data_IF_277518149108
#
_entry.id   IF_277518149108
#
_cell.length_a   1.000
_cell.length_b   1.000
_cell.length_c   1.000
_cell.angle_alpha   90.00
_cell.angle_beta   90.00
_cell.angle_gamma   90.00
#
_symmetry.space_group_name_H-M   'P 1'
#
loop_
_entity.id
_entity.type
_entity.pdbx_description
1 polymer ?
#
# COMPACT_ATOMS: atom_id res chain seq x y z
N UNK A 1 -45.21 -28.03 24.35
CA UNK A 1 -45.19 -26.83 25.14
C UNK A 1 -43.94 -26.10 24.55
N UNK A 2 -43.71 -25.60 23.56
CA UNK A 2 -42.53 -25.02 23.59
C UNK A 2 -40.91 -25.31 23.86
N UNK A 3 -40.82 -26.51 22.97
CA UNK A 3 -39.25 -26.81 22.41
C UNK A 3 -38.81 -25.89 21.49
N UNK A 4 -37.81 -25.40 20.90
CA UNK A 4 -37.30 -25.06 19.99
C UNK A 4 -36.82 -23.38 19.93
N UNK A 5 -36.79 -22.82 20.74
CA UNK A 5 -36.66 -21.38 20.80
C UNK A 5 -34.71 -20.92 21.18
N UNK A 6 -34.21 -22.20 20.77
CA UNK A 6 -32.48 -21.80 20.81
C UNK A 6 -31.69 -22.12 19.46
N UNK A 7 -32.42 -22.77 18.01
CA UNK A 7 -31.76 -22.83 17.27
C UNK A 7 -31.60 -21.67 16.25
N UNK A 8 -31.86 -20.52 16.67
CA UNK A 8 -31.85 -19.60 15.73
C UNK A 8 -30.87 -18.32 16.23
N UNK A 9 -30.60 -18.32 17.72
CA UNK A 9 -29.70 -17.72 17.83
C UNK A 9 -27.88 -17.72 17.83
N UNK A 10 -27.82 -19.16 17.62
CA UNK A 10 -26.31 -19.32 17.23
C UNK A 10 -25.50 -19.40 15.98
N UNK A 11 -26.50 -18.75 15.06
CA UNK A 11 -26.56 -18.51 13.17
C UNK A 11 -26.34 -17.22 13.42
N UNK A 12 -26.06 -16.30 14.17
CA UNK A 12 -25.58 -14.95 14.42
C UNK A 12 -24.59 -14.84 14.43
N UNK A 13 -23.06 -15.59 15.11
CA UNK A 13 -21.95 -15.12 15.02
C UNK A 13 -21.07 -15.10 13.52
N UNK A 14 -21.53 -16.07 13.11
CA UNK A 14 -20.96 -16.18 11.82
C UNK A 14 -21.50 -14.76 10.59
N UNK A 15 -21.97 -14.31 10.39
CA UNK A 15 -22.39 -13.02 9.69
C UNK A 15 -21.73 -11.83 10.12
N UNK A 16 -21.37 -11.66 11.73
CA UNK A 16 -20.59 -10.53 12.04
C UNK A 16 -19.21 -10.57 11.85
N UNK A 17 -18.81 -11.73 11.82
CA UNK A 17 -17.31 -11.85 11.51
C UNK A 17 -16.69 -11.69 10.27
N UNK A 18 -17.67 -12.16 8.96
CA UNK A 18 -17.81 -12.34 7.36
C UNK A 18 -17.54 -10.42 7.15
N UNK A 19 -19.01 -10.22 7.96
CA UNK A 19 -18.69 -8.29 7.57
C UNK A 19 -17.99 -7.78 8.34
N UNK A 20 -17.06 -7.81 9.41
CA UNK A 20 -16.08 -7.36 10.45
C UNK A 20 -14.45 -7.74 9.38
N UNK A 21 -14.51 -9.08 9.00
CA UNK A 21 -12.86 -9.27 7.71
C UNK A 21 -12.91 -7.96 7.08
N UNK A 22 -14.47 -7.81 6.32
CA UNK A 22 -14.80 -7.20 4.77
C UNK A 22 -14.29 -5.73 5.06
N UNK A 23 -14.78 -5.44 6.60
CA UNK A 23 -14.34 -3.74 6.85
C UNK A 23 -13.26 -4.13 7.12
N UNK A 24 -12.30 -4.87 7.76
CA UNK A 24 -11.06 -4.40 7.83
C UNK A 24 -10.11 -4.63 6.38
N UNK A 25 -10.42 -5.70 5.82
CA UNK A 25 -9.97 -5.66 3.84
C UNK A 25 -10.36 -4.60 3.40
N UNK A 26 -11.69 -3.95 3.51
CA UNK A 26 -11.61 -2.32 2.75
C UNK A 26 -10.74 -1.19 3.55
N UNK A 27 -10.56 -1.40 4.92
CA UNK A 27 -9.81 -0.55 4.98
C UNK A 27 -8.15 -0.40 5.11
N UNK A 28 -7.62 -1.49 4.76
CA UNK A 28 -6.68 -1.58 4.69
C UNK A 28 -6.21 -2.10 2.94
N UNK A 29 -7.14 -2.23 1.98
CA UNK A 29 -7.23 -2.35 0.41
C UNK A 29 -7.50 -0.47 -0.22
N UNK A 30 -8.29 0.11 0.97
CA UNK A 30 -8.49 1.77 0.60
C UNK A 30 -7.29 2.44 0.75
N UNK A 31 -6.62 1.70 1.93
CA UNK A 31 -4.98 2.72 2.24
C UNK A 31 -4.02 2.09 1.17
N UNK A 32 -4.16 1.47 0.35
CA UNK A 32 -3.48 0.64 -0.74
C UNK A 32 -3.88 1.08 -1.99
N UNK A 33 -5.02 1.42 -1.87
CA UNK A 33 -6.11 2.05 -3.41
C UNK A 33 -5.77 3.09 -3.92
N UNK A 34 -4.87 3.98 -3.65
CA UNK A 34 -4.92 5.71 -4.05
C UNK A 34 -3.66 5.64 -4.18
N UNK A 35 -3.21 4.74 -5.48
CA UNK A 35 -2.14 5.09 -6.48
C UNK A 35 -2.55 6.78 -6.95
N UNK A 36 -3.23 7.52 -6.60
CA UNK A 36 -2.41 9.08 -7.10
C UNK A 36 -1.24 9.18 -6.97
N UNK A 37 -0.10 8.35 -7.07
CA UNK A 37 1.38 8.20 -6.87
C UNK A 37 1.94 8.12 -8.36
N UNK A 38 1.05 8.20 -9.98
CA UNK A 38 2.06 8.60 -10.49
C UNK A 38 3.48 9.00 -10.68
N UNK A 39 3.29 9.83 -9.71
CA UNK A 39 4.86 10.91 -9.10
C UNK A 39 5.49 9.92 -8.47
N UNK A 40 5.12 9.84 -7.77
CA UNK A 40 6.00 8.82 -6.22
C UNK A 40 6.77 7.84 -7.27
N UNK A 41 6.30 6.87 -8.02
CA UNK A 41 6.57 6.11 -9.20
C UNK A 41 7.95 6.58 -9.68
N UNK A 42 7.56 7.77 -10.59
CA UNK A 42 8.66 8.31 -11.25
C UNK A 42 9.49 8.89 -10.50
N UNK A 43 9.37 8.97 -9.17
CA UNK A 43 10.70 9.54 -8.41
C UNK A 43 11.53 8.51 -7.98
N UNK A 44 11.12 7.88 -7.73
CA UNK A 44 11.54 6.18 -6.85
C UNK A 44 12.41 5.58 -8.08
N UNK A 45 12.00 5.40 -9.63
CA UNK A 45 12.10 4.80 -10.82
C UNK A 45 13.61 6.53 -11.10
N UNK A 46 13.34 7.39 -10.67
CA UNK A 46 14.22 8.46 -11.47
C UNK A 46 15.93 8.49 -10.54
N UNK A 47 15.26 8.18 -9.11
CA UNK A 47 16.39 8.19 -8.26
C UNK A 47 17.03 6.20 -7.76
N UNK A 48 16.20 5.36 -8.81
CA UNK A 48 16.52 4.41 -8.65
C UNK A 48 17.35 3.90 -9.97
N UNK A 49 17.36 4.43 -11.27
CA UNK A 49 18.07 4.98 -11.91
C UNK A 49 19.52 5.97 -12.20
N UNK A 50 19.20 6.79 -11.43
CA UNK A 50 20.68 7.33 -10.76
C UNK A 50 21.52 7.17 -9.86
N UNK A 51 21.27 6.39 -9.31
CA UNK A 51 21.75 5.41 -7.83
C UNK A 51 22.27 4.27 -8.79
N UNK A 52 21.95 3.39 -9.89
CA UNK A 52 22.52 2.25 -10.56
C UNK A 52 23.88 3.22 -11.72
N UNK A 53 23.88 4.85 -12.26
CA UNK A 53 24.80 4.86 -12.78
C UNK A 53 25.59 5.55 -12.04
N UNK A 54 25.59 6.04 -10.71
CA UNK A 54 26.49 6.28 -10.06
C UNK A 54 27.05 5.21 -9.18
N UNK A 55 26.75 4.09 -9.04
CA UNK A 55 26.76 2.84 -8.77
C UNK A 55 28.42 1.76 -9.59
N UNK A 56 27.89 2.56 -10.76
CA UNK A 56 28.44 1.80 -12.20
C UNK A 56 29.94 3.04 -12.47
N UNK A 57 30.00 3.90 -11.83
CA UNK A 57 30.60 4.81 -12.11
C UNK A 57 30.98 5.59 -12.73
N UNK A 58 29.50 5.70 -13.55
CA UNK A 58 29.36 6.66 -14.95
C UNK A 58 29.33 8.05 -14.52
N UNK A 59 28.59 8.55 -13.13
CA UNK A 59 28.65 9.77 -13.18
C UNK A 59 29.57 9.97 -11.65
N UNK A 60 30.06 11.30 -11.42
CA UNK A 60 30.72 11.41 -10.53
C UNK A 60 29.45 12.06 -9.56
N UNK A 61 30.59 12.27 -8.10
CA UNK A 61 29.70 12.46 -7.12
C UNK A 61 28.72 13.67 -7.39
N UNK A 62 29.43 15.25 -7.55
CA UNK A 62 29.15 16.30 -7.97
C UNK A 62 27.75 16.28 -8.41
N UNK A 63 27.51 15.32 -10.00
CA UNK A 63 26.50 15.26 -10.76
C UNK A 63 25.49 14.31 -9.80
N UNK A 64 26.08 13.28 -9.46
CA UNK A 64 24.79 12.44 -8.26
C UNK A 64 23.79 13.29 -7.49
N UNK A 65 24.63 14.28 -6.78
CA UNK A 65 23.69 15.00 -5.76
C UNK A 65 23.37 16.43 -6.22
N UNK A 66 23.42 16.81 -7.86
CA UNK A 66 22.91 17.77 -8.24
C UNK A 66 21.26 17.16 -8.22
N UNK A 67 21.60 16.31 -9.46
CA UNK A 67 20.50 15.13 -9.94
C UNK A 67 19.57 14.81 -9.01
N UNK A 68 20.22 14.20 -7.77
CA UNK A 68 19.23 14.03 -6.72
C UNK A 68 18.51 15.26 -6.08
N UNK A 69 18.55 16.45 -6.06
CA UNK A 69 18.24 17.66 -5.59
C UNK A 69 17.12 17.94 -6.65
N UNK A 70 17.14 17.78 -7.48
CA UNK A 70 16.53 17.95 -8.93
C UNK A 70 15.39 17.00 -8.44
N UNK A 71 15.74 15.99 -8.43
CA UNK A 71 14.16 14.67 -8.07
C UNK A 71 13.88 15.48 -7.37
N UNK A 72 14.17 15.68 -6.16
CA UNK A 72 13.79 15.85 -4.72
C UNK A 72 12.89 17.03 -4.56
N UNK A 73 13.20 18.00 -5.03
CA UNK A 73 12.72 19.45 -5.32
C UNK A 73 11.01 18.81 -6.36
#
# INVERSE_FOLDING_TARGET
MYMDYYGGMWMFPFFGIIVFVIIIVLIFKGISGNKSNENIFHSESALEILNKRYAKGEISKEEYEEMKKTILK
#
